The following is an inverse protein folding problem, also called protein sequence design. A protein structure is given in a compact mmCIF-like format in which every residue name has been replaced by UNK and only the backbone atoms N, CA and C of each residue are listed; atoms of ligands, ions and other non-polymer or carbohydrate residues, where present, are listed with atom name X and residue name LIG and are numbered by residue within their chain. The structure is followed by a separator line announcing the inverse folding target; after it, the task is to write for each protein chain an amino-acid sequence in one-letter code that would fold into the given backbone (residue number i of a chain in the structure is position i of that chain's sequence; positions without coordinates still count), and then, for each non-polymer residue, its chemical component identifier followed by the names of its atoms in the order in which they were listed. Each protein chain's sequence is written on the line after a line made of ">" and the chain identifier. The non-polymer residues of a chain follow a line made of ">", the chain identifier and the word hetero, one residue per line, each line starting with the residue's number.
data_IF_933038776820
#
_entry.id   IF_933038776820
#
_cell.length_a   1.000
_cell.length_b   1.000
_cell.length_c   1.000
_cell.angle_alpha   90.00
_cell.angle_beta   90.00
_cell.angle_gamma   90.00
#
_symmetry.space_group_name_H-M   'P 1'
#
loop_
_entity.id
_entity.type
_entity.pdbx_description
1 polymer ?
#
# COMPACT_ATOMS: atom_id res chain seq x y z
N UNK A 1 -35.98 16.67 -11.75
CA UNK A 1 -35.21 15.74 -11.20
C UNK A 1 -34.48 15.96 -10.26
N UNK A 2 -34.65 15.52 -9.10
CA UNK A 2 -33.64 15.59 -7.93
C UNK A 2 -32.36 15.62 -8.21
N UNK A 3 -31.33 16.20 -7.87
CA UNK A 3 -30.24 15.92 -8.07
C UNK A 3 -29.19 16.67 -7.05
N UNK A 4 -27.97 16.28 -6.92
CA UNK A 4 -26.80 16.90 -6.37
C UNK A 4 -26.67 17.44 -7.19
N UNK A 5 -25.56 19.22 -6.48
CA UNK A 5 -24.34 20.15 -7.09
C UNK A 5 -23.79 20.02 -6.53
N UNK A 6 -22.20 19.66 -7.19
CA UNK A 6 -21.17 19.79 -6.57
C UNK A 6 -19.86 20.16 -7.51
N UNK A 7 -19.09 21.04 -6.87
CA UNK A 7 -17.43 21.11 -7.67
C UNK A 7 -16.88 20.61 -6.97
N UNK A 8 -15.29 20.30 -7.43
CA UNK A 8 -14.37 20.69 -6.85
C UNK A 8 -13.52 21.99 -6.70
N UNK A 9 -12.85 21.93 -5.32
CA UNK A 9 -12.70 23.05 -4.59
C UNK A 9 -11.63 24.09 -6.10
N UNK A 10 -10.84 22.82 -6.90
CA UNK A 10 -9.50 23.64 -7.61
C UNK A 10 -10.85 23.94 -9.02
N UNK A 11 -11.77 23.60 -8.96
CA UNK A 11 -12.39 23.84 -10.01
C UNK A 11 -14.20 24.90 -9.84
N UNK A 12 -14.22 25.41 -10.96
CA UNK A 12 -15.07 26.76 -11.03
C UNK A 12 -16.79 26.39 -11.55
N UNK A 13 -16.36 25.58 -12.69
CA UNK A 13 -17.60 24.51 -12.60
C UNK A 13 -18.53 23.94 -11.82
N UNK A 14 -20.22 23.44 -12.25
CA UNK A 14 -20.24 22.35 -11.25
C UNK A 14 -21.10 20.79 -11.80
N UNK A 15 -20.72 19.93 -11.10
CA UNK A 15 -21.22 18.45 -12.11
C UNK A 15 -22.42 18.36 -11.50
N UNK A 16 -23.61 17.38 -11.80
CA UNK A 16 -24.17 16.86 -10.88
C UNK A 16 -24.38 15.67 -10.73
N UNK A 17 -25.19 14.78 -9.97
CA UNK A 17 -25.62 13.55 -9.79
C UNK A 17 -26.77 13.53 -9.32
N UNK A 18 -27.71 12.64 -10.24
CA UNK A 18 -29.36 12.54 -10.19
C UNK A 18 -29.38 11.63 -8.69
N UNK A 19 -30.56 12.39 -7.71
CA UNK A 19 -30.87 11.27 -6.84
C UNK A 19 -32.38 10.10 -7.42
N UNK A 20 -31.92 8.92 -7.29
CA UNK A 20 -32.87 7.91 -8.02
C UNK A 20 -33.78 7.58 -7.31
N UNK A 21 -34.73 8.61 -6.15
CA UNK A 21 -35.66 8.19 -5.11
C UNK A 21 -35.19 7.67 -3.66
N UNK A 22 -34.28 7.30 -3.84
CA UNK A 22 -33.18 7.17 -2.56
C UNK A 22 -32.73 8.54 -1.92
N UNK A 23 -32.47 8.93 -1.14
CA UNK A 23 -31.86 10.06 0.02
C UNK A 23 -30.63 9.11 -0.15
N UNK A 24 -29.58 10.09 -0.75
CA UNK A 24 -28.47 9.77 -0.55
C UNK A 24 -27.16 10.46 0.58
N UNK A 25 -26.39 9.52 1.17
CA UNK A 25 -25.53 9.27 1.98
C UNK A 25 -24.47 9.95 1.43
N UNK A 26 -23.59 10.62 2.42
CA UNK A 26 -22.11 11.72 2.07
C UNK A 26 -21.55 10.18 2.06
N UNK A 27 -21.45 9.32 2.40
CA UNK A 27 -20.71 7.49 1.88
C UNK A 27 -20.89 7.22 0.82
N UNK A 28 -22.03 7.32 0.00
CA UNK A 28 -22.31 7.48 -1.16
C UNK A 28 -22.06 8.01 -2.08
N UNK A 29 -22.63 9.26 -1.74
CA UNK A 29 -22.41 10.78 -2.73
C UNK A 29 -20.71 10.49 -2.97
N UNK A 30 -19.90 10.51 -1.65
CA UNK A 30 -18.70 9.78 -1.92
C UNK A 30 -17.74 9.01 -3.11
N UNK A 31 -18.52 7.62 -2.86
CA UNK A 31 -18.26 6.42 -3.69
C UNK A 31 -18.36 6.84 -5.32
N UNK A 32 -19.61 7.23 -5.43
CA UNK A 32 -20.33 7.90 -6.96
C UNK A 32 -19.57 8.77 -7.28
N UNK A 33 -19.02 9.73 -6.30
CA UNK A 33 -18.11 11.37 -7.27
C UNK A 33 -16.47 10.07 -8.20
N UNK A 34 -16.10 9.51 -6.86
CA UNK A 34 -14.97 8.57 -7.17
C UNK A 34 -15.15 8.08 -8.65
N UNK A 35 -16.14 7.19 -8.43
CA UNK A 35 -16.33 6.53 -9.81
C UNK A 35 -16.67 7.07 -10.71
N UNK A 36 -17.67 8.24 -10.84
CA UNK A 36 -17.31 9.19 -11.88
C UNK A 36 -16.13 9.70 -12.47
N UNK A 37 -15.20 10.28 -11.69
CA UNK A 37 -14.24 10.92 -12.26
C UNK A 37 -12.78 10.38 -11.77
N UNK A 38 -13.11 8.85 -11.88
CA UNK A 38 -12.28 7.45 -11.88
C UNK A 38 -11.05 7.82 -11.00
N UNK A 39 -11.37 8.07 -9.83
CA UNK A 39 -10.79 8.57 -8.17
C UNK A 39 -10.41 7.27 -8.03
N UNK A 40 -8.73 6.60 -7.36
CA UNK A 40 -8.73 5.85 -6.63
C UNK A 40 -8.66 5.97 -5.40
N UNK A 41 -9.41 4.90 -4.07
CA UNK A 41 -9.24 5.16 -2.83
C UNK A 41 -8.08 5.16 -2.18
N UNK A 42 -7.25 4.13 -2.98
CA UNK A 42 -5.71 4.25 -2.46
C UNK A 42 -5.27 5.50 -2.19
N UNK A 43 -5.45 6.23 -3.51
CA UNK A 43 -4.42 7.27 -3.99
C UNK A 43 -5.03 8.63 -3.01
N UNK A 44 -6.05 8.78 -2.88
CA UNK A 44 -7.02 9.79 -2.63
C UNK A 44 -8.07 9.62 -1.97
N UNK A 45 -8.94 10.35 -1.06
CA UNK A 45 -9.90 10.25 -0.27
C UNK A 45 -10.61 11.83 -0.45
N UNK A 46 -11.90 11.73 -0.09
CA UNK A 46 -12.49 13.08 -0.63
C UNK A 46 -13.49 13.91 0.62
N UNK A 47 -13.15 14.81 0.78
CA UNK A 47 -13.84 15.56 2.16
C UNK A 47 -14.65 16.38 1.60
N UNK A 48 -15.89 16.26 1.79
CA UNK A 48 -17.22 16.89 1.51
C UNK A 48 -17.41 17.91 2.46
N UNK A 49 -17.51 19.27 1.99
CA UNK A 49 -18.14 20.66 2.37
C UNK A 49 -19.04 21.02 2.08
N UNK A 50 -20.22 21.78 2.99
CA UNK A 50 -21.11 22.43 2.40
C UNK A 50 -20.46 24.02 1.84
N UNK A 51 -21.43 24.99 1.25
CA UNK A 51 -20.85 26.04 1.07
C UNK A 51 -20.38 27.01 1.47
N UNK A 52 -21.04 27.00 3.10
CA UNK A 52 -20.32 27.43 4.40
C UNK A 52 -19.43 26.84 4.83
N UNK A 53 -18.73 26.10 4.19
CA UNK A 53 -17.65 25.37 4.69
C UNK A 53 -17.23 24.32 6.08
N UNK A 54 -18.51 24.57 6.10
CA UNK A 54 -18.81 23.57 7.38
C UNK A 54 -18.63 21.86 6.43
N UNK A 55 -17.86 21.24 7.44
CA UNK A 55 -17.17 19.54 7.37
C UNK A 55 -18.21 18.64 7.28
N UNK A 56 -18.67 18.03 6.74
CA UNK A 56 -19.71 16.26 6.79
C UNK A 56 -18.22 15.19 7.63
N UNK A 57 -18.95 15.72 8.71
CA UNK A 57 -17.64 14.42 9.28
C UNK A 57 -18.56 13.21 9.94
N UNK A 58 -19.53 13.43 9.46
CA UNK A 58 -20.75 11.94 9.80
C UNK A 58 -21.18 11.64 8.23
N UNK A 59 -20.65 10.28 8.20
CA UNK A 59 -20.71 9.30 6.63
C UNK A 59 -22.36 8.84 6.58
N UNK A 60 -23.27 9.18 7.79
CA UNK A 60 -24.38 8.70 7.39
C UNK A 60 -25.46 9.69 6.97
N UNK A 61 -24.63 11.34 7.48
CA UNK A 61 -25.62 12.41 7.29
C UNK A 61 -26.19 12.23 5.63
N UNK A 62 -27.47 12.49 5.57
CA UNK A 62 -28.64 12.28 4.53
C UNK A 62 -28.43 13.82 4.14
N UNK A 63 -27.82 13.72 2.86
CA UNK A 63 -27.71 15.49 1.57
C UNK A 63 -29.14 15.36 1.71
N UNK A 64 -30.14 16.35 1.65
CA UNK A 64 -30.82 17.45 0.96
C UNK A 64 -30.97 17.70 -0.34
N UNK A 65 -31.77 17.35 -0.99
CA UNK A 65 -32.27 17.41 -2.53
C UNK A 65 -31.64 18.99 -2.87
N UNK A 66 -31.04 19.06 -4.25
CA UNK A 66 -30.77 20.43 -4.40
C UNK A 66 -29.71 20.66 -3.40
N UNK A 67 -28.71 20.27 -2.40
CA UNK A 67 -27.78 21.00 -2.07
C UNK A 67 -26.40 21.03 -3.13
N UNK A 68 -25.68 21.75 -2.68
CA UNK A 68 -24.52 22.56 -3.06
C UNK A 68 -23.11 21.89 -2.22
N UNK A 69 -22.40 20.90 -2.93
CA UNK A 69 -21.23 20.95 -2.00
C UNK A 69 -20.03 20.33 -2.80
N UNK A 70 -19.17 21.17 -1.66
CA UNK A 70 -17.89 21.72 -2.26
C UNK A 70 -16.66 20.06 -1.87
N UNK A 71 -15.71 19.44 -2.65
CA UNK A 71 -15.18 18.60 -2.96
C UNK A 71 -13.66 18.97 -2.85
N UNK A 72 -13.01 18.09 -1.66
CA UNK A 72 -11.51 18.88 -1.76
C UNK A 72 -10.87 17.41 -1.73
N UNK A 73 -9.62 17.34 -2.30
CA UNK A 73 -9.20 15.63 -2.25
C UNK A 73 -8.23 15.73 -1.23
N UNK A 74 -8.27 14.83 -0.17
CA UNK A 74 -7.29 14.60 0.66
C UNK A 74 -6.37 13.86 0.11
N UNK A 75 -4.94 13.87 0.05
CA UNK A 75 -4.41 12.68 -0.43
C UNK A 75 -4.90 11.76 0.69
N UNK A 76 -4.60 10.43 0.17
CA UNK A 76 -4.95 8.75 1.10
C UNK A 76 -3.79 9.03 2.19
N UNK A 77 -4.09 9.02 3.33
CA UNK A 77 -3.02 8.59 4.67
C UNK A 77 -3.12 7.48 4.64
N UNK A 78 -1.46 7.24 3.80
CA UNK A 78 -1.36 5.68 4.14
C UNK A 78 -1.37 4.95 5.08
N UNK A 79 -2.42 4.80 5.92
CA UNK A 79 -3.30 4.02 6.70
C UNK A 79 -3.22 2.75 5.82
N UNK A 80 -1.85 2.03 5.93
CA UNK A 80 -1.08 0.47 5.36
C UNK A 80 -1.96 -0.30 5.82
N UNK A 81 -2.80 -0.50 4.79
CA UNK A 81 -3.54 -1.81 4.95
C UNK A 81 -2.48 -3.10 5.46
N UNK A 82 -2.68 -3.62 6.68
CA UNK A 82 -1.94 -4.41 6.85
C UNK A 82 -2.45 -5.99 5.93
N UNK A 83 -1.78 -6.50 5.01
CA UNK A 83 -2.10 -7.25 4.22
C UNK A 83 -2.89 -8.72 5.01
N UNK A 84 -2.63 -8.90 6.19
CA UNK A 84 -2.49 -10.06 6.78
C UNK A 84 -4.02 -10.69 7.25
N UNK A 85 -4.89 -10.20 7.08
CA UNK A 85 -6.43 -11.04 6.84
C UNK A 85 -7.39 -10.98 5.96
N UNK A 86 -6.34 -10.99 4.46
CA UNK A 86 -7.44 -11.50 3.60
C UNK A 86 -7.66 -13.34 4.02
N UNK A 87 -9.09 -13.89 3.99
CA UNK A 87 -8.88 -15.18 3.91
C UNK A 87 -8.30 -15.86 2.88
N UNK A 88 -7.29 -16.63 3.00
CA UNK A 88 -6.70 -17.27 1.80
C UNK A 88 -7.73 -18.17 1.75
N UNK A 89 -8.23 -18.08 0.43
CA UNK A 89 -8.86 -19.13 -0.71
C UNK A 89 -8.31 -20.14 -0.54
N UNK A 90 -8.61 -21.13 -0.59
CA UNK A 90 -8.19 -22.55 -0.16
C UNK A 90 -8.04 -22.98 -2.19
N UNK A 91 -6.89 -23.07 -2.92
CA UNK A 91 -6.64 -23.82 -3.90
C UNK A 91 -7.11 -25.11 -3.14
N UNK A 92 -8.27 -25.58 -4.19
CA UNK A 92 -8.37 -26.23 -4.46
C UNK A 92 -8.18 -26.96 -5.54
N UNK A 93 -6.37 -27.77 -5.32
CA UNK A 93 -6.40 -28.85 -6.54
C UNK A 93 -6.55 -29.97 -6.99
N UNK A 94 -7.89 -30.13 -7.78
CA UNK A 94 -8.07 -31.30 -8.38
C UNK A 94 -6.96 -32.16 -8.47
N UNK A 95 -7.24 -33.58 -7.65
CA UNK A 95 -6.36 -34.79 -8.09
C UNK A 95 -6.45 -35.57 -9.41
N UNK A 96 -5.87 -35.07 -10.67
CA UNK A 96 -5.99 -36.00 -11.90
C UNK A 96 -5.16 -35.72 -12.57
N UNK A 97 -3.70 -35.94 -12.36
CA UNK A 97 -2.49 -36.27 -13.00
C UNK A 97 -1.96 -37.52 -12.57
N UNK A 98 -2.14 -38.57 -13.64
CA UNK A 98 -1.26 -39.54 -13.14
C UNK A 98 0.12 -39.28 -13.00
N UNK A 99 1.53 -39.58 -11.90
CA UNK A 99 2.41 -40.16 -11.99
C UNK A 99 2.68 -41.23 -11.51
N UNK A 100 3.39 -42.18 -12.32
CA UNK A 100 3.92 -43.31 -11.94
C UNK A 100 5.02 -43.80 -11.36
N UNK A 101 5.42 -44.67 -10.30
CA UNK A 101 5.90 -45.03 -9.34
C UNK A 101 7.37 -44.63 -9.79
N UNK A 102 8.10 -44.30 -8.73
CA UNK A 102 9.36 -44.43 -8.05
C UNK A 102 9.91 -45.78 -7.37
N UNK A 103 10.75 -46.27 -8.18
CA UNK A 103 11.43 -47.51 -7.34
C UNK A 103 12.26 -46.95 -5.78
N UNK A 104 12.54 -47.84 -5.23
CA UNK A 104 13.07 -47.78 -3.35
C UNK A 104 14.36 -47.68 -2.99
N UNK A 105 14.45 -46.37 -2.54
CA UNK A 105 15.73 -46.07 -1.84
C UNK A 105 15.06 -44.84 -0.77
N UNK A 106 15.00 -45.49 0.68
CA UNK A 106 13.89 -45.06 1.77
C UNK A 106 15.33 -43.44 2.35
N UNK A 107 13.79 -42.51 2.76
CA UNK A 107 13.17 -42.65 3.78
C UNK A 107 11.98 -41.60 4.02
N UNK A 108 10.66 -42.72 4.26
CA UNK A 108 9.59 -41.76 5.21
C UNK A 108 8.10 -41.17 4.34
N UNK A 109 7.66 -42.61 4.02
CA UNK A 109 6.54 -41.93 3.66
C UNK A 109 5.55 -43.63 3.21
N UNK A 110 4.90 -43.97 4.78
CA UNK A 110 4.01 -44.42 5.31
C UNK A 110 2.61 -44.42 4.38
N UNK A 111 2.24 -44.82 3.49
CA UNK A 111 0.51 -44.64 2.88
C UNK A 111 0.08 -45.31 4.04
N UNK A 112 -0.87 -44.65 5.06
CA UNK A 112 -1.76 -45.28 5.69
C UNK A 112 -3.01 -45.41 5.04
N UNK A 113 -4.26 -46.73 4.87
CA UNK A 113 -5.05 -46.78 3.80
C UNK A 113 -5.94 -46.36 3.86
N UNK A 114 -5.89 -44.75 4.68
CA UNK A 114 -6.91 -43.72 4.95
C UNK A 114 -6.79 -42.53 3.95
N UNK A 115 -5.65 -42.23 3.45
CA UNK A 115 -5.88 -41.76 2.64
C UNK A 115 -5.68 -39.74 2.87
N UNK A 116 -5.01 -40.00 4.23
CA UNK A 116 -4.35 -38.95 4.97
C UNK A 116 -3.11 -38.69 5.11
N UNK A 117 -2.66 -37.82 4.77
CA UNK A 117 -0.80 -37.36 4.78
C UNK A 117 -0.74 -36.52 6.15
N UNK A 118 -0.12 -37.06 6.81
CA UNK A 118 0.18 -36.53 8.23
C UNK A 118 1.75 -35.88 7.64
N UNK A 119 1.76 -34.47 7.95
CA UNK A 119 2.73 -33.84 7.85
C UNK A 119 3.83 -34.23 9.29
N UNK A 120 4.98 -34.90 9.05
CA UNK A 120 6.31 -35.16 10.52
C UNK A 120 6.14 -33.54 10.88
N UNK A 121 6.48 -33.85 12.16
CA UNK A 121 6.85 -32.56 13.28
C UNK A 121 8.40 -32.74 13.31
N UNK A 122 8.91 -31.74 12.60
CA UNK A 122 10.27 -31.12 12.72
C UNK A 122 10.37 -30.16 13.67
N UNK A 123 10.90 -30.71 14.72
CA UNK A 123 11.78 -30.09 15.58
C UNK A 123 11.66 -28.62 15.75
N UNK A 124 11.52 -28.33 17.60
CA UNK A 124 11.28 -26.69 17.58
C UNK A 124 12.96 -26.29 17.71
N UNK A 125 13.09 -25.15 17.15
CA UNK A 125 14.18 -24.13 17.35
C UNK A 125 13.29 -23.07 18.37
N UNK A 126 13.73 -22.95 19.47
CA UNK A 126 13.31 -21.76 20.21
C UNK A 126 13.09 -20.82 19.64
N UNK A 127 11.42 -20.33 19.88
CA UNK A 127 11.12 -19.28 19.11
C UNK A 127 11.09 -18.02 20.18
N UNK A 128 12.59 -17.70 20.75
CA UNK A 128 12.70 -16.46 21.08
C UNK A 128 12.01 -15.30 19.95
N UNK A 129 10.64 -15.49 19.79
CA UNK A 129 10.43 -13.99 19.24
C UNK A 129 10.90 -12.60 19.85
N UNK A 130 11.86 -12.23 19.28
CA UNK A 130 12.45 -11.20 19.19
C UNK A 130 11.56 -10.46 18.11
N UNK A 131 10.70 -9.80 18.53
CA UNK A 131 10.14 -8.81 17.89
C UNK A 131 10.90 -7.53 17.98
N UNK A 132 11.50 -7.72 16.64
CA UNK A 132 12.16 -7.00 15.83
C UNK A 132 11.42 -5.39 15.94
N UNK A 133 11.53 -4.44 16.48
CA UNK A 133 10.69 -3.09 15.78
C UNK A 133 10.33 -3.32 14.08
N UNK A 134 9.24 -3.47 14.48
CA UNK A 134 8.86 -3.23 12.49
C UNK A 134 9.06 -2.42 11.79
N UNK A 135 9.82 -2.28 11.09
CA UNK A 135 10.69 -0.83 10.52
C UNK A 135 9.37 -0.44 9.55
N UNK A 136 8.55 0.54 9.10
CA UNK A 136 7.63 1.31 9.06
C UNK A 136 7.87 0.89 7.70
N UNK A 137 7.30 0.10 6.48
CA UNK A 137 7.44 0.29 4.98
C UNK A 137 7.41 1.43 4.37
N UNK A 138 7.18 2.73 5.06
CA UNK A 138 7.63 4.11 4.44
C UNK A 138 9.09 4.43 4.15
N UNK A 139 9.57 4.33 5.28
CA UNK A 139 11.00 4.10 5.28
C UNK A 139 12.12 2.79 4.46
N UNK A 140 11.91 2.12 3.47
CA UNK A 140 12.09 1.27 3.69
C UNK A 140 12.14 1.38 1.97
N UNK A 141 13.74 0.97 1.39
CA UNK A 141 14.21 0.91 0.12
C UNK A 141 13.22 0.15 -0.73
N UNK A 142 13.23 0.15 -2.11
CA UNK A 142 12.32 -1.01 -2.98
C UNK A 142 13.33 -1.97 -3.64
N UNK A 143 14.45 -1.71 -3.44
CA UNK A 143 15.61 -2.16 -4.18
C UNK A 143 16.27 -3.22 -2.78
N UNK A 144 16.69 -2.96 -2.08
CA UNK A 144 17.30 -3.44 -0.80
C UNK A 144 16.15 -4.05 0.55
N UNK A 145 15.01 -3.43 0.08
CA UNK A 145 13.69 -3.96 1.46
C UNK A 145 14.25 -3.78 2.79
N UNK A 146 15.38 -2.72 2.92
CA UNK A 146 15.94 -2.28 3.91
C UNK A 146 15.86 -0.36 4.22
N UNK A 147 15.95 -0.22 5.78
CA UNK A 147 15.70 1.25 6.09
C UNK A 147 16.81 2.22 5.03
N UNK A 148 16.05 3.21 4.27
CA UNK A 148 16.54 3.66 3.58
C UNK A 148 17.93 4.83 4.16
N UNK A 149 18.70 4.11 4.00
CA UNK A 149 20.33 4.78 4.45
C UNK A 149 20.72 5.83 3.11
N UNK A 150 21.07 7.38 3.81
CA UNK A 150 21.16 8.40 2.41
C UNK A 150 20.42 8.38 1.36
N UNK A 151 19.09 8.24 1.82
CA UNK A 151 17.76 8.52 1.17
C UNK A 151 18.11 9.46 -0.20
N UNK A 152 18.15 9.26 -1.30
CA UNK A 152 18.26 9.73 -2.35
C UNK A 152 17.02 9.97 -3.77
N UNK A 153 16.66 11.12 -4.05
CA UNK A 153 15.80 11.21 -5.25
C UNK A 153 16.26 11.17 -6.72
N UNK A 154 15.25 10.27 -7.32
CA UNK A 154 15.54 10.24 -9.06
C UNK A 154 14.58 11.35 -9.54
N UNK A 155 15.30 12.21 -10.68
CA UNK A 155 14.65 13.32 -11.24
C UNK A 155 13.34 13.38 -12.15
N UNK A 156 13.67 11.78 -12.72
CA UNK A 156 12.41 11.09 -13.70
C UNK A 156 11.24 11.43 -13.07
N UNK A 157 10.70 10.45 -11.71
CA UNK A 157 10.11 10.26 -11.05
C UNK A 157 9.62 10.63 -10.02
N UNK A 158 10.52 11.14 -9.05
CA UNK A 158 10.60 11.62 -7.67
C UNK A 158 10.40 10.38 -6.80
N UNK A 159 10.60 9.41 -7.08
CA UNK A 159 10.74 8.04 -6.43
C UNK A 159 12.55 8.53 -5.71
N UNK A 160 12.20 7.58 -4.51
CA UNK A 160 13.43 8.06 -2.86
C UNK A 160 13.91 6.52 -3.13
N UNK A 161 15.26 5.98 -3.12
CA UNK A 161 16.00 4.84 -3.52
C UNK A 161 17.08 5.53 -1.71
N UNK A 162 18.16 4.42 -1.73
CA UNK A 162 19.26 4.20 -1.08
C UNK A 162 20.34 4.79 -2.19
N UNK A 163 20.92 5.80 -1.80
CA UNK A 163 22.43 6.48 -2.58
C UNK A 163 22.91 5.47 -3.47
N UNK A 164 23.54 4.31 -2.73
CA UNK A 164 24.33 3.52 -3.33
C UNK A 164 22.86 2.24 -3.96
N UNK A 165 22.26 2.27 -3.52
CA UNK A 165 21.48 0.64 -4.40
C UNK A 165 20.86 1.45 -5.84
N UNK A 166 20.49 2.53 -5.96
CA UNK A 166 20.03 3.56 -7.35
C UNK A 166 21.19 3.60 -8.13
N UNK A 167 22.49 3.93 -7.19
CA UNK A 167 23.40 4.11 -8.32
C UNK A 167 24.25 2.53 -9.01
N UNK A 168 24.31 1.63 -8.42
CA UNK A 168 24.78 -0.04 -8.29
C UNK A 168 23.66 -0.08 -10.01
N UNK A 169 22.68 0.09 -9.78
CA UNK A 169 21.36 -0.47 -10.15
C UNK A 169 21.18 0.19 -11.94
N UNK A 170 21.67 1.91 -11.52
CA UNK A 170 21.98 2.45 -13.13
C UNK A 170 23.23 2.15 -13.81
N UNK A 171 24.61 1.75 -12.54
CA UNK A 171 25.11 1.28 -13.47
C UNK A 171 26.03 -0.23 -13.83
N UNK A 172 25.14 -1.12 -13.33
CA UNK A 172 24.84 -2.01 -14.06
C UNK A 172 23.69 -2.24 -15.17
N UNK A 173 22.98 -1.33 -15.33
CA UNK A 173 22.28 -1.27 -16.67
C UNK A 173 22.78 -0.30 -17.79
N UNK A 174 23.28 -0.93 -19.06
CA UNK A 174 23.87 -0.27 -20.22
C UNK A 174 22.81 1.05 -20.36
N UNK A 175 21.82 0.94 -20.26
CA UNK A 175 21.37 2.41 -20.68
C UNK A 175 20.94 2.94 -19.77
N UNK A 176 21.15 2.98 -18.23
CA UNK A 176 21.13 3.96 -17.40
C UNK A 176 19.88 4.44 -17.05
N UNK A 177 18.60 2.73 -16.96
CA UNK A 177 17.48 3.01 -16.64
C UNK A 177 16.85 3.11 -15.66
N UNK A 178 16.02 4.20 -14.74
CA UNK A 178 15.11 3.67 -13.49
C UNK A 178 13.96 2.48 -13.61
N UNK A 179 14.53 1.67 -12.11
CA UNK A 179 13.46 1.07 -11.62
C UNK A 179 12.22 1.36 -11.82
N UNK A 180 11.75 2.44 -11.26
CA UNK A 180 10.35 2.79 -11.00
C UNK A 180 9.68 3.59 -12.06
N UNK A 181 10.45 4.03 -13.36
CA UNK A 181 9.40 4.20 -14.58
C UNK A 181 10.11 4.15 -15.75
N UNK A 182 11.38 3.57 -15.67
CA UNK A 182 11.80 3.04 -17.01
C UNK A 182 11.83 3.86 -17.98
N UNK A 183 12.65 4.70 -17.84
CA UNK A 183 13.33 6.44 -17.75
C UNK A 183 14.55 6.45 -18.28
N UNK A 184 15.19 7.02 -18.83
CA UNK A 184 16.96 7.09 -19.05
C UNK A 184 17.06 7.81 -17.70
N UNK A 185 18.23 7.73 -16.73
CA UNK A 185 18.96 8.76 -16.02
C UNK A 185 20.26 8.53 -15.54
N UNK A 186 20.43 9.81 -15.46
CA UNK A 186 22.18 9.71 -15.17
C UNK A 186 22.24 9.48 -13.53
N UNK A 187 23.36 8.61 -13.10
CA UNK A 187 23.35 8.42 -11.44
C UNK A 187 24.27 9.60 -10.90
N UNK A 188 24.81 10.71 -11.79
CA UNK A 188 25.26 11.78 -11.27
C UNK A 188 23.61 12.92 -10.95
N UNK A 189 22.91 13.04 -11.99
CA UNK A 189 21.62 13.92 -11.38
C UNK A 189 20.62 13.14 -10.37
N UNK A 190 21.23 12.55 -9.71
CA UNK A 190 20.14 12.12 -8.60
C UNK A 190 20.12 13.06 -7.10
N UNK A 191 19.31 13.63 -6.76
CA UNK A 191 19.31 14.51 -5.60
C UNK A 191 19.12 13.90 -4.11
N UNK A 192 20.05 14.25 -3.41
CA UNK A 192 19.57 13.64 -1.79
C UNK A 192 18.51 14.05 -1.33
N UNK A 193 17.62 13.47 -0.88
CA UNK A 193 16.80 13.30 -0.28
C UNK A 193 16.95 14.03 1.57
N UNK A 194 16.71 15.23 1.38
CA UNK A 194 17.12 14.88 3.29
C UNK A 194 16.20 15.46 3.75
N UNK A 195 15.10 15.17 3.68
CA UNK A 195 13.74 14.89 4.39
C UNK A 195 13.59 13.48 4.68
N UNK A 196 13.46 12.52 3.59
CA UNK A 196 13.92 10.67 4.60
C UNK A 196 14.72 11.17 5.18
N UNK A 197 16.06 10.94 5.26
CA UNK A 197 17.42 11.21 5.45
C UNK A 197 17.38 11.61 7.17
N UNK A 198 17.15 13.00 7.22
CA UNK A 198 15.63 13.00 8.63
C UNK A 198 14.98 12.16 9.34
N UNK A 199 14.02 11.90 8.66
CA UNK A 199 12.89 10.81 8.89
C UNK A 199 13.42 9.63 9.55
N UNK A 200 14.72 9.08 8.83
CA UNK A 200 15.23 7.13 9.03
C UNK A 200 16.11 7.94 10.00
N UNK A 201 17.04 9.03 10.27
CA UNK A 201 17.82 9.00 11.44
C UNK A 201 17.11 9.47 13.03
N UNK A 202 16.03 10.21 12.86
CA UNK A 202 14.76 9.90 14.08
C UNK A 202 14.69 8.60 14.64
N UNK A 203 14.40 7.67 13.39
CA UNK A 203 13.73 6.67 13.13
C UNK A 203 14.58 5.47 13.90
N UNK A 204 16.27 5.35 13.76
CA UNK A 204 16.91 5.42 14.41
C UNK A 204 17.65 5.73 15.64
N UNK A 205 17.28 6.73 16.02
CA UNK A 205 17.66 7.26 17.64
C UNK A 205 16.32 6.56 18.10
N UNK A 206 15.12 6.04 17.92
CA UNK A 206 14.14 6.07 18.59
C UNK A 206 14.78 4.20 18.88
N UNK A 207 14.90 3.35 17.97
CA UNK A 207 15.24 2.16 17.73
C UNK A 207 16.70 1.98 18.82
N UNK A 208 17.78 2.71 18.83
CA UNK A 208 18.68 2.88 19.74
C UNK A 208 18.31 3.26 21.19
N UNK A 209 17.37 3.89 21.18
CA UNK A 209 16.94 4.50 22.93
C UNK A 209 16.35 2.93 23.62
N UNK A 210 15.68 2.24 22.25
CA UNK A 210 14.87 1.41 22.99
C UNK A 210 15.49 -0.26 23.47
N UNK A 211 16.73 -0.12 22.84
CA UNK A 211 18.06 -1.04 23.39
C UNK A 211 18.74 -0.42 24.74
N UNK A 212 18.94 0.89 24.83
CA UNK A 212 19.93 0.97 25.99
C UNK A 212 19.18 0.86 27.21
N UNK A 213 17.54 1.04 27.42
CA UNK A 213 16.33 0.94 28.53
C UNK A 213 16.01 -0.82 28.91
N UNK A 214 16.76 -1.49 28.25
CA UNK A 214 16.67 -2.67 28.31
C UNK A 214 17.74 -3.72 28.94
N UNK A 215 18.81 -2.96 29.14
CA UNK A 215 20.18 -3.99 29.97
C UNK A 215 20.30 -3.18 31.01
#
# INVERSE_FOLDING_TARGET
>A
MACIHYRFSFQTNYNFIPLNGLPMTVSDLKGLIMKKEHLKPSNCDLKISNDRDEEYTDETTRLEKYSCVIIRRIPARVLVHNPKNAPRKARTCNANSLLVRAETGDDGATLTSTGRCVKSADKGWNEQENKDPAVPDELKCVICKLLMVNAAIVPCCGYSFCDNCIRTVLLESEEHICVACQETVSPDSIVPNLALRRAVANYESIIHQGWEDRA
#
